data_IF_938722817131
#
_entry.id   IF_938722817131
#
_cell.length_a   1.000
_cell.length_b   1.000
_cell.length_c   1.000
_cell.angle_alpha   90.00
_cell.angle_beta   90.00
_cell.angle_gamma   90.00
#
_symmetry.space_group_name_H-M   'P 1'
#
loop_
_entity.id
_entity.type
_entity.pdbx_description
1 polymer ?
#
# COMPACT_ATOMS: atom_id res chain seq x y z
N UNK A 1 -11.96 17.17 4.41
CA UNK A 1 -12.48 16.17 5.49
C UNK A 1 -12.88 14.97 4.52
N UNK A 2 -14.51 14.66 4.30
CA UNK A 2 -14.49 13.22 4.22
C UNK A 2 -14.44 13.82 2.61
N UNK A 3 -15.34 14.36 1.84
CA UNK A 3 -15.00 14.99 0.30
C UNK A 3 -13.13 14.75 -0.37
N UNK A 4 -11.94 15.23 0.35
CA UNK A 4 -10.54 14.83 -0.10
C UNK A 4 -10.39 13.33 0.05
N UNK A 5 -10.82 12.34 0.75
CA UNK A 5 -10.96 11.14 1.37
C UNK A 5 -11.25 10.14 0.08
N UNK A 6 -12.76 10.67 -0.89
CA UNK A 6 -12.84 10.25 -1.62
C UNK A 6 -12.11 10.36 -2.71
N UNK A 7 -12.15 11.82 -3.35
CA UNK A 7 -11.19 12.05 -4.20
C UNK A 7 -9.76 11.21 -4.14
N UNK A 8 -9.23 11.08 -2.99
CA UNK A 8 -7.69 10.42 -2.77
C UNK A 8 -7.70 9.05 -3.47
N UNK A 9 -8.88 8.36 -2.58
CA UNK A 9 -9.28 6.81 -2.97
C UNK A 9 -9.59 6.91 -4.82
N UNK A 10 -10.54 7.65 -5.18
CA UNK A 10 -10.48 7.80 -6.77
C UNK A 10 -8.92 7.64 -7.35
N UNK A 11 -8.29 8.62 -7.46
CA UNK A 11 -7.00 9.18 -7.66
C UNK A 11 -6.25 7.86 -7.42
N UNK A 12 -6.65 7.32 -6.63
CA UNK A 12 -5.40 6.09 -6.62
C UNK A 12 -5.75 4.43 -7.22
N UNK A 13 -7.06 4.82 -7.01
CA UNK A 13 -7.82 3.44 -7.92
C UNK A 13 -7.55 3.80 -9.74
N UNK A 14 -7.53 5.09 -10.05
CA UNK A 14 -7.01 5.59 -11.21
C UNK A 14 -5.59 4.99 -11.68
N UNK A 15 -5.08 5.27 -10.74
CA UNK A 15 -3.14 5.40 -10.76
C UNK A 15 -3.29 3.25 -10.77
N UNK A 16 -3.55 2.33 -9.98
CA UNK A 16 -3.75 1.11 -10.43
C UNK A 16 -4.53 0.65 -11.37
N UNK A 17 -5.35 1.21 -12.16
CA UNK A 17 -5.82 1.60 -13.92
C UNK A 17 -4.92 1.68 -14.88
N UNK A 18 -4.20 2.59 -14.58
CA UNK A 18 -3.21 2.89 -15.10
C UNK A 18 -1.17 1.80 -15.16
N UNK A 19 -1.29 1.37 -13.84
CA UNK A 19 -0.53 0.62 -14.07
C UNK A 19 -1.21 -0.55 -14.70
N UNK A 20 -2.14 -1.10 -14.64
CA UNK A 20 -2.36 -2.62 -15.10
C UNK A 20 -2.87 -2.33 -16.57
N UNK A 21 -3.16 -1.07 -17.15
CA UNK A 21 -3.38 -1.00 -18.36
C UNK A 21 -1.87 -1.27 -19.26
N UNK A 22 -0.53 -0.16 -18.58
CA UNK A 22 0.51 -0.20 -19.31
C UNK A 22 1.15 -2.09 -19.23
N UNK A 23 0.78 -2.93 -17.66
CA UNK A 23 1.20 -4.16 -17.51
C UNK A 23 0.65 -5.24 -18.43
N UNK A 24 -0.68 -4.77 -18.83
CA UNK A 24 -1.73 -5.92 -19.42
C UNK A 24 -1.63 -5.63 -21.25
N UNK A 25 -0.95 -4.60 -21.36
CA UNK A 25 -0.94 -3.94 -22.43
C UNK A 25 -2.62 -3.75 -23.34
N UNK A 26 -3.20 -3.30 -22.18
CA UNK A 26 -5.15 -2.73 -22.89
C UNK A 26 -4.79 -1.51 -23.18
N UNK A 27 -5.56 -1.69 -24.26
CA UNK A 27 -5.43 -0.85 -25.47
C UNK A 27 -6.69 0.34 -25.44
N UNK A 28 -7.81 -0.03 -24.81
CA UNK A 28 -8.96 0.49 -24.79
C UNK A 28 -9.69 0.83 -23.30
N UNK A 29 -10.00 1.59 -22.86
CA UNK A 29 -10.45 1.67 -21.19
C UNK A 29 -12.11 0.64 -21.63
N UNK A 30 -12.82 0.40 -22.27
CA UNK A 30 -13.59 -0.37 -22.31
C UNK A 30 -13.43 -1.94 -21.88
N UNK A 31 -12.41 -2.33 -22.63
CA UNK A 31 -11.75 -3.71 -22.07
C UNK A 31 -11.23 -4.04 -20.46
N UNK A 32 -10.78 -2.39 -20.46
CA UNK A 32 -10.60 -2.88 -18.69
C UNK A 32 -11.81 -2.70 -17.53
N UNK A 33 -12.64 -2.09 -18.04
CA UNK A 33 -13.84 -1.80 -17.52
C UNK A 33 -15.20 -3.25 -17.61
N UNK A 34 -14.81 -3.97 -19.11
CA UNK A 34 -15.44 -5.20 -18.97
C UNK A 34 -14.88 -6.58 -17.89
N UNK A 35 -13.33 -6.25 -18.04
CA UNK A 35 -12.93 -7.09 -17.11
C UNK A 35 -12.99 -7.21 -15.59
N UNK A 36 -13.34 -6.08 -15.19
CA UNK A 36 -13.70 -5.48 -13.70
C UNK A 36 -15.46 -5.86 -13.78
N UNK A 37 -15.81 -5.56 -14.72
CA UNK A 37 -17.75 -5.70 -14.86
C UNK A 37 -18.20 -4.45 -14.77
N UNK A 38 -17.33 -3.61 -14.71
CA UNK A 38 -18.12 -1.99 -14.78
C UNK A 38 -18.35 -1.42 -16.12
N UNK A 39 -19.04 -0.55 -15.91
CA UNK A 39 -19.30 -0.12 -17.23
C UNK A 39 -18.38 1.29 -17.74
N UNK A 40 -18.16 1.08 -19.05
CA UNK A 40 -17.33 2.10 -19.87
C UNK A 40 -17.39 3.33 -19.15
N UNK A 41 -18.72 3.84 -19.41
CA UNK A 41 -19.53 5.31 -18.78
C UNK A 41 -18.77 5.40 -17.48
N UNK A 42 -18.96 4.71 -16.66
CA UNK A 42 -18.76 4.95 -15.06
C UNK A 42 -17.01 5.19 -15.34
N UNK A 43 -16.03 4.00 -15.82
CA UNK A 43 -14.74 4.98 -15.97
C UNK A 43 -14.52 6.21 -16.71
N UNK A 44 -15.29 6.49 -17.78
CA UNK A 44 -14.98 7.75 -18.34
C UNK A 44 -15.13 8.92 -17.24
N UNK A 45 -16.55 8.68 -16.34
CA UNK A 45 -17.02 9.77 -15.22
C UNK A 45 -15.73 10.09 -14.23
N UNK A 46 -15.13 8.52 -13.93
CA UNK A 46 -14.09 9.04 -12.86
C UNK A 46 -12.68 9.39 -13.18
N UNK A 47 -12.56 9.15 -14.55
CA UNK A 47 -10.68 10.23 -15.29
C UNK A 47 -11.85 11.43 -15.50
N UNK A 48 -12.55 11.82 -15.58
CA UNK A 48 -12.99 13.25 -15.97
C UNK A 48 -13.61 13.84 -14.22
N UNK A 49 -13.66 13.11 -13.05
CA UNK A 49 -14.07 13.92 -12.26
C UNK A 49 -15.35 13.92 -11.29
N UNK A 50 -16.16 13.56 -12.55
CA UNK A 50 -17.55 13.35 -12.33
C UNK A 50 -18.06 12.39 -11.76
N UNK A 51 -17.28 11.61 -11.40
CA UNK A 51 -17.71 10.67 -10.06
C UNK A 51 -16.98 10.12 -9.31
N UNK A 52 -17.07 9.88 -8.45
CA UNK A 52 -16.02 8.37 -7.26
C UNK A 52 -15.90 7.33 -7.78
N UNK A 53 -15.17 6.56 -7.04
CA UNK A 53 -15.23 5.05 -7.28
C UNK A 53 -15.99 4.54 -6.27
N UNK A 54 -16.57 3.63 -6.67
CA UNK A 54 -17.25 2.90 -5.17
C UNK A 54 -16.36 1.19 -4.83
N UNK A 55 -16.76 1.65 -3.40
CA UNK A 55 -16.26 -0.24 -3.03
C UNK A 55 -16.55 -1.06 -4.00
N UNK A 56 -17.42 -1.73 -4.53
CA UNK A 56 -17.64 -2.69 -5.84
C UNK A 56 -16.22 -2.85 -6.54
N UNK A 57 -16.09 -1.54 -7.14
CA UNK A 57 -15.53 -1.44 -8.27
C UNK A 57 -13.84 -1.70 -7.55
N UNK A 58 -13.31 -1.14 -6.08
CA UNK A 58 -12.46 -1.64 -6.07
C UNK A 58 -11.94 -3.02 -5.32
N UNK A 59 -13.16 -3.57 -5.13
CA UNK A 59 -12.81 -5.10 -4.48
C UNK A 59 -13.20 -5.85 -6.01
N UNK A 60 -14.00 -5.68 -7.37
CA UNK A 60 -13.79 -6.15 -8.48
C UNK A 60 -11.90 -6.17 -9.06
N UNK A 61 -11.36 -4.89 -8.22
CA UNK A 61 -10.32 -4.71 -9.56
C UNK A 61 -8.99 -5.67 -8.73
N UNK A 62 -9.00 -5.42 -7.14
CA UNK A 62 -8.69 -6.39 -6.33
C UNK A 62 -8.13 -8.18 -6.23
N UNK A 63 -10.05 -8.36 -7.12
CA UNK A 63 -10.11 -9.84 -7.42
C UNK A 63 -9.45 -10.42 -8.31
N UNK A 64 -9.46 -9.34 -9.46
CA UNK A 64 -9.22 -9.69 -10.63
C UNK A 64 -6.86 -9.40 -10.61
N UNK A 65 -7.41 -8.47 -10.40
CA UNK A 65 -5.21 -8.09 -10.28
C UNK A 65 -5.32 -8.13 -8.72
N UNK A 66 -4.53 -9.57 -8.69
CA UNK A 66 -4.34 -9.86 -7.03
C UNK A 66 -2.91 -9.25 -6.34
N UNK A 67 -2.28 -8.74 -7.18
CA UNK A 67 -1.00 -8.27 -7.24
C UNK A 67 -1.18 -6.46 -7.21
N UNK A 68 -2.59 -5.72 -6.95
CA UNK A 68 -3.01 -4.66 -5.85
C UNK A 68 -2.75 -5.15 -4.93
N UNK A 69 -2.53 -3.93 -4.21
CA UNK A 69 -2.47 -3.55 -2.62
C UNK A 69 -3.77 -2.50 -2.18
N UNK A 70 -4.63 -3.31 -1.62
CA UNK A 70 -6.00 -3.11 -1.09
C UNK A 70 -5.64 -1.93 -0.14
N UNK A 71 -4.38 -1.69 0.77
CA UNK A 71 -4.31 -0.53 1.90
C UNK A 71 -3.88 0.51 0.75
N UNK A 72 -2.85 0.58 -0.23
CA UNK A 72 -2.44 1.60 -0.97
C UNK A 72 -4.21 2.59 -1.35
N UNK A 73 -4.91 1.86 -2.16
CA UNK A 73 -6.22 2.25 -2.73
C UNK A 73 -6.84 3.34 -1.90
N UNK A 74 -7.35 2.19 -0.60
CA UNK A 74 -7.97 2.67 0.28
C UNK A 74 -7.73 3.93 1.12
N UNK A 75 -6.13 3.68 1.58
CA UNK A 75 -5.56 4.42 2.90
C UNK A 75 -4.73 5.69 2.48
N UNK A 76 -3.75 4.89 1.44
CA UNK A 76 -2.74 5.45 0.48
C UNK A 76 -1.06 5.19 1.51
N UNK A 77 -1.59 3.60 1.84
CA UNK A 77 -0.23 3.43 2.90
C UNK A 77 -0.19 2.54 1.94
N UNK A 78 1.16 2.20 2.32
CA UNK A 78 2.64 1.60 1.33
C UNK A 78 2.91 1.89 -0.50
N UNK A 79 2.81 0.89 -1.15
CA UNK A 79 3.06 1.01 -2.38
C UNK A 79 1.69 0.23 -3.23
N UNK A 80 1.90 0.72 -4.40
CA UNK A 80 0.81 0.23 -5.15
C UNK A 80 0.43 -1.14 -5.46
N UNK A 81 1.44 -1.93 -5.26
CA UNK A 81 1.92 -3.24 -5.51
C UNK A 81 1.85 -3.84 -3.92
N UNK A 82 1.36 -5.16 -4.12
CA UNK A 82 1.84 -6.33 -2.77
C UNK A 82 3.31 -7.00 -2.82
N UNK A 83 4.12 -6.72 -2.01
CA UNK A 83 5.29 -7.04 -2.10
C UNK A 83 5.06 -7.86 -2.64
N UNK A 84 6.31 -8.94 -3.60
CA UNK A 84 6.43 -10.43 -3.97
C UNK A 84 6.49 -11.34 -2.34
N UNK A 85 6.14 -12.19 -2.46
CA UNK A 85 6.30 -13.60 -1.52
C UNK A 85 7.34 -13.61 -1.03
N UNK A 86 9.08 -13.23 -1.43
CA UNK A 86 10.16 -13.16 -1.04
C UNK A 86 10.40 -12.30 -0.46
N UNK A 87 9.83 -10.87 -0.89
CA UNK A 87 9.92 -9.65 -0.73
C UNK A 87 9.57 -9.42 0.97
N UNK A 88 8.19 -10.19 0.72
CA UNK A 88 7.49 -10.38 2.46
C UNK A 88 8.70 -11.17 3.44
N UNK A 89 9.18 -12.15 3.07
CA UNK A 89 9.69 -13.05 4.13
C UNK A 89 11.20 -12.13 4.32
N UNK A 90 11.47 -11.80 2.96
CA UNK A 90 12.41 -10.89 3.86
C UNK A 90 12.67 -9.82 4.60
N UNK A 91 10.91 -9.18 4.65
CA UNK A 91 11.07 -8.40 5.40
C UNK A 91 10.47 -8.93 6.89
N UNK A 92 10.42 -9.93 6.88
CA UNK A 92 9.67 -10.47 8.14
C UNK A 92 10.82 -11.21 9.23
N UNK A 93 12.05 -11.14 8.39
CA UNK A 93 13.32 -11.91 8.60
C UNK A 93 13.87 -10.44 9.55
N UNK A 94 13.77 -9.04 8.62
CA UNK A 94 14.36 -8.28 9.21
C UNK A 94 13.61 -7.83 10.20
N UNK A 95 12.51 -7.69 10.07
CA UNK A 95 11.70 -7.21 11.44
C UNK A 95 12.19 -7.54 12.62
N UNK A 96 12.00 -9.67 12.80
CA UNK A 96 12.32 -10.34 13.95
C UNK A 96 14.14 -10.33 14.01
N UNK A 97 15.02 -9.65 13.04
CA UNK A 97 16.05 -9.23 13.31
C UNK A 97 16.18 -7.99 14.22
N UNK A 98 15.45 -6.59 13.90
CA UNK A 98 15.72 -5.83 14.39
C UNK A 98 15.17 -5.60 15.00
N UNK A 99 14.17 -6.24 16.07
CA UNK A 99 13.38 -6.36 17.15
C UNK A 99 14.50 -6.89 18.01
N UNK A 100 15.43 -7.91 17.69
CA UNK A 100 16.33 -8.52 18.62
C UNK A 100 17.52 -7.31 18.52
N UNK A 101 17.97 -6.57 18.09
CA UNK A 101 19.20 -5.88 17.91
C UNK A 101 18.29 -4.35 19.13
N UNK A 102 17.31 -4.20 18.70
CA UNK A 102 16.16 -3.19 19.64
C UNK A 102 16.43 -3.96 21.62
N UNK A 103 15.97 -5.07 21.60
CA UNK A 103 16.57 -5.80 23.08
C UNK A 103 18.20 -5.43 23.26
N UNK A 104 19.25 -5.89 22.71
CA UNK A 104 20.51 -6.22 22.90
C UNK A 104 20.65 -4.56 23.01
N UNK A 105 20.23 -3.40 22.11
CA UNK A 105 20.97 -2.31 22.34
C UNK A 105 20.27 -1.65 24.04
N UNK A 106 18.81 -2.13 24.33
CA UNK A 106 18.44 -1.88 25.17
C UNK A 106 18.98 -2.05 26.71
N UNK A 107 19.59 -3.65 26.09
CA UNK A 107 20.17 -4.47 27.45
C UNK A 107 21.58 -3.70 27.66
N UNK A 108 22.54 -3.17 26.36
CA UNK A 108 24.02 -2.45 26.77
C UNK A 108 23.60 -1.31 27.38
N UNK A 109 22.57 -0.60 27.12
CA UNK A 109 22.13 0.96 27.33
C UNK A 109 22.06 0.77 28.87
N UNK A 110 21.05 -0.03 29.88
CA UNK A 110 21.26 -0.11 31.10
C UNK A 110 22.77 -0.87 31.76
N UNK A 111 23.64 -1.83 30.98
CA UNK A 111 24.75 -1.78 31.25
C UNK A 111 25.55 -0.39 31.52
N UNK A 112 25.83 0.10 30.55
CA UNK A 112 26.24 1.57 30.23
C UNK A 112 25.86 2.11 31.65
N UNK A 113 24.13 2.64 31.40
CA UNK A 113 24.18 3.47 33.12
C UNK A 113 24.31 2.79 33.63
N UNK A 114 24.58 1.43 34.45
CA UNK A 114 24.75 0.92 35.92
C UNK A 114 26.10 1.51 35.68
N UNK A 115 27.13 1.02 34.89
CA UNK A 115 28.74 1.46 35.06
C UNK A 115 28.86 2.78 35.25
N UNK A 116 27.97 3.35 34.61
CA UNK A 116 28.26 5.37 34.90
C UNK A 116 28.00 5.47 36.68
N UNK A 117 27.07 4.72 37.16
CA UNK A 117 26.60 4.95 38.56
C UNK A 117 27.99 4.54 39.65
N UNK A 118 28.86 3.86 38.45
CA UNK A 118 30.34 3.20 39.63
C UNK A 118 31.51 4.17 39.78
N UNK A 119 31.29 4.98 38.73
CA UNK A 119 32.25 6.01 38.42
C UNK A 119 32.32 7.20 39.33
N UNK A 120 33.10 7.53 40.55
CA UNK A 120 32.93 8.56 41.37
C UNK A 120 33.18 9.92 40.61
N UNK A 121 32.10 10.52 40.81
CA UNK A 121 31.91 11.81 39.92
C UNK A 121 33.35 12.59 41.18
N UNK A 122 34.62 13.02 40.65
CA UNK A 122 35.60 13.73 40.64
C UNK A 122 35.26 15.28 40.24
#
# INVERSE_FOLDING_TARGET
>A
MIEESKEGITQRFLEAEEYIEKQYKIKKQSAFADTIGASNQHISNLKAGRSQVNAWMIAAMIKTYQEINPDYILNGDGRLLRPAYHEKKTMEVMEKFNETLQAEVTFLKKEVEYLRTLIPNT
#
